data_IF_995479617379
#
_entry.id   IF_995479617379
#
_cell.length_a   1.000
_cell.length_b   1.000
_cell.length_c   1.000
_cell.angle_alpha   90.00
_cell.angle_beta   90.00
_cell.angle_gamma   90.00
#
_symmetry.space_group_name_H-M   'P 1'
#
loop_
_entity.id
_entity.type
_entity.pdbx_description
1 polymer ?
#
# COMPACT_ATOMS: atom_id res chain seq x y z
N UNK A 1 7.78 -11.66 6.86
CA UNK A 1 8.09 -11.77 5.35
C UNK A 1 8.74 -10.62 4.70
N UNK A 2 9.75 -10.14 4.36
CA UNK A 2 9.97 -9.31 3.27
C UNK A 2 9.58 -8.96 2.21
N UNK A 3 9.12 -7.86 1.75
CA UNK A 3 8.22 -7.36 0.37
C UNK A 3 9.14 -5.94 0.72
N UNK A 4 9.46 -6.18 -1.25
CA UNK A 4 10.15 -4.70 -1.90
C UNK A 4 9.74 -4.61 -3.39
N UNK A 5 8.28 -3.95 -3.51
CA UNK A 5 8.12 -3.58 -4.57
C UNK A 5 8.28 -2.23 -5.58
N UNK A 6 7.73 -1.20 -5.98
CA UNK A 6 8.56 -0.43 -7.03
C UNK A 6 8.68 1.06 -6.68
N UNK A 7 7.39 1.37 -5.32
CA UNK A 7 6.99 2.42 -4.52
C UNK A 7 6.85 1.77 -3.38
N UNK A 8 6.42 0.79 -2.72
CA UNK A 8 6.31 0.22 -1.27
C UNK A 8 7.59 -0.55 -1.06
N UNK A 9 7.89 -0.46 0.13
CA UNK A 9 8.94 -1.29 1.01
C UNK A 9 8.30 -1.92 2.26
N UNK A 10 8.15 -2.94 3.42
CA UNK A 10 8.15 -3.50 4.26
C UNK A 10 7.89 -4.88 4.67
N UNK A 11 7.37 -5.12 6.01
CA UNK A 11 7.30 -6.22 6.57
C UNK A 11 6.17 -7.04 6.79
N UNK A 12 5.59 -8.13 6.09
CA UNK A 12 4.40 -8.57 6.76
C UNK A 12 4.80 -9.79 7.98
N UNK A 13 4.39 -9.01 8.96
CA UNK A 13 3.91 -9.99 10.13
C UNK A 13 2.99 -10.89 9.98
N UNK A 14 3.46 -12.44 9.96
CA UNK A 14 2.59 -13.60 9.18
C UNK A 14 1.88 -14.03 10.88
N UNK A 15 2.03 -14.04 12.08
CA UNK A 15 1.78 -13.68 13.68
C UNK A 15 0.36 -13.13 13.16
N UNK A 16 1.01 -11.95 13.48
CA UNK A 16 -0.26 -10.96 13.52
C UNK A 16 -1.08 -10.73 11.95
N UNK A 17 -0.54 -11.19 10.68
CA UNK A 17 -1.20 -10.85 9.55
C UNK A 17 -1.44 -9.32 9.09
N UNK A 18 -0.17 -8.66 9.47
CA UNK A 18 -0.16 -7.35 9.43
C UNK A 18 1.26 -7.22 8.48
N UNK A 19 0.62 -6.19 7.70
CA UNK A 19 1.90 -5.25 6.98
C UNK A 19 2.71 -4.23 7.66
N UNK A 20 3.59 -4.03 7.67
CA UNK A 20 4.55 -3.26 8.34
C UNK A 20 5.10 -2.28 7.47
N UNK A 21 4.49 -1.03 6.79
CA UNK A 21 4.98 -0.38 5.87
C UNK A 21 6.15 0.70 6.07
N UNK A 22 7.31 0.26 5.63
CA UNK A 22 8.48 1.63 5.92
C UNK A 22 9.06 2.07 4.88
N UNK A 23 8.85 2.15 3.71
CA UNK A 23 8.89 2.74 2.86
C UNK A 23 7.89 3.06 1.96
N UNK A 24 8.15 4.39 1.52
CA UNK A 24 7.08 4.45 -0.26
C UNK A 24 8.11 5.94 -0.86
N UNK A 25 8.28 5.31 -2.08
CA UNK A 25 9.22 5.93 -2.76
C UNK A 25 10.71 6.29 -1.99
N UNK A 26 10.84 7.36 -1.95
CA UNK A 26 12.03 8.03 -1.00
C UNK A 26 12.35 8.27 0.37
N UNK A 27 10.81 8.05 0.84
CA UNK A 27 10.12 8.37 2.45
C UNK A 27 10.37 7.02 2.65
N UNK A 28 10.93 7.45 4.56
CA UNK A 28 10.94 6.51 5.18
C UNK A 28 9.60 6.72 5.62
N UNK A 29 9.28 6.04 6.43
CA UNK A 29 7.98 5.75 7.28
C UNK A 29 7.83 4.65 7.99
N UNK A 30 6.74 4.72 9.22
CA UNK A 30 6.49 3.28 9.42
C UNK A 30 4.92 3.39 10.03
N UNK A 31 4.20 2.33 9.01
CA UNK A 31 2.92 2.75 9.55
C UNK A 31 2.47 1.28 8.98
N UNK A 32 1.24 1.06 10.48
CA UNK A 32 0.81 -0.59 9.90
C UNK A 32 -0.52 -1.02 9.38
N UNK A 33 -0.57 -1.54 8.32
CA UNK A 33 -1.70 -1.88 7.41
C UNK A 33 -1.79 -3.23 7.59
N UNK A 34 -3.31 -3.39 8.08
CA UNK A 34 -4.24 -4.44 8.38
C UNK A 34 -4.83 -5.24 7.03
N UNK A 35 -5.16 -6.17 6.44
CA UNK A 35 -5.43 -6.70 5.31
C UNK A 35 -6.94 -5.69 4.87
N UNK A 36 -7.70 -5.85 5.60
CA UNK A 36 -8.89 -4.33 5.57
C UNK A 36 -8.37 -2.84 5.17
N UNK A 37 -7.20 -2.65 5.65
CA UNK A 37 -6.53 -1.08 5.70
C UNK A 37 -6.06 -1.26 4.43
N UNK A 38 -5.29 -2.23 3.84
CA UNK A 38 -4.80 -2.34 2.29
C UNK A 38 -5.78 -2.66 1.55
N UNK A 39 -7.10 -3.64 1.78
CA UNK A 39 -8.00 -3.11 0.79
C UNK A 39 -8.28 -2.37 0.66
N UNK A 40 -9.16 -1.13 1.59
CA UNK A 40 -9.27 0.03 1.31
C UNK A 40 -8.64 1.30 0.45
N UNK A 41 -7.45 1.05 1.06
CA UNK A 41 -6.58 1.71 -0.13
C UNK A 41 -6.58 1.89 -1.18
N UNK A 42 -6.29 -0.14 -1.73
CA UNK A 42 -6.41 0.04 -3.10
C UNK A 42 -7.20 0.16 -3.96
N UNK A 43 -8.68 -0.12 -3.29
CA UNK A 43 -10.16 0.19 -3.73
C UNK A 43 -10.22 2.40 -3.70
N UNK A 44 -9.42 2.59 -2.86
CA UNK A 44 -9.50 4.37 -3.26
C UNK A 44 -8.91 4.19 -4.10
N UNK A 45 -7.65 3.96 -4.47
CA UNK A 45 -6.84 4.16 -5.78
C UNK A 45 -7.09 3.66 -7.13
N UNK A 46 -8.38 3.04 -7.33
CA UNK A 46 -8.50 1.86 -8.05
C UNK A 46 -9.78 2.96 -8.84
N UNK A 47 -10.39 3.47 -7.74
CA UNK A 47 -12.03 3.96 -8.18
C UNK A 47 -11.60 5.13 -8.56
N UNK A 48 -10.60 5.57 -8.27
CA UNK A 48 -9.89 7.36 -8.86
C UNK A 48 -9.42 7.65 -10.27
N UNK A 49 -9.53 6.95 -11.07
CA UNK A 49 -8.88 6.69 -12.26
C UNK A 49 -9.07 7.78 -13.36
N UNK A 50 -8.73 9.11 -12.22
CA UNK A 50 -8.77 10.33 -13.11
C UNK A 50 -7.42 10.37 -13.89
N UNK A 51 -6.84 10.80 -14.94
CA UNK A 51 -5.80 11.32 -15.77
C UNK A 51 -5.21 12.15 -15.18
N UNK A 52 -5.38 12.76 -14.21
CA UNK A 52 -4.97 14.26 -13.47
C UNK A 52 -4.13 13.60 -12.38
N UNK A 53 -4.21 12.34 -11.74
CA UNK A 53 -3.40 11.54 -10.72
C UNK A 53 -4.21 12.31 -9.24
N UNK A 54 -3.87 11.69 -8.54
CA UNK A 54 -4.78 11.97 -6.99
C UNK A 54 -3.91 12.01 -5.74
N UNK A 55 -4.41 12.29 -4.98
CA UNK A 55 -3.63 13.13 -3.17
C UNK A 55 -3.90 11.87 -2.39
N UNK A 56 -2.74 11.09 -2.24
CA UNK A 56 -2.92 10.19 -1.11
C UNK A 56 -2.23 10.76 0.37
N UNK A 57 -2.99 10.40 1.65
CA UNK A 57 -2.83 10.63 2.56
C UNK A 57 -2.27 9.21 3.48
N UNK A 58 -1.34 8.94 3.74
CA UNK A 58 -0.89 8.28 4.26
C UNK A 58 -1.09 8.21 6.19
N UNK A 59 -2.21 7.50 6.89
CA UNK A 59 -1.94 7.59 8.47
C UNK A 59 -0.79 8.96 9.24
N UNK A 60 -1.20 10.10 9.74
CA UNK A 60 -0.26 11.14 10.28
C UNK A 60 0.79 11.67 9.12
N UNK A 61 0.93 11.58 7.86
CA UNK A 61 2.30 12.34 7.22
C UNK A 61 1.75 13.29 5.88
N UNK A 62 2.38 14.23 5.45
CA UNK A 62 1.86 14.57 4.73
C UNK A 62 1.03 14.32 3.14
N UNK A 63 0.16 15.54 2.95
CA UNK A 63 -0.45 14.16 1.66
C UNK A 63 0.49 13.99 0.67
N UNK A 64 1.00 13.13 -0.09
CA UNK A 64 1.25 13.16 -1.68
C UNK A 64 0.52 13.09 -2.40
N UNK A 65 1.07 13.78 -3.25
CA UNK A 65 0.60 13.72 -4.89
C UNK A 65 1.08 12.97 -5.87
N UNK A 66 0.60 12.16 -5.95
CA UNK A 66 0.83 10.74 -6.90
C UNK A 66 0.65 11.21 -8.46
N UNK A 67 1.35 10.82 -9.59
CA UNK A 67 0.93 10.68 -10.70
C UNK A 67 0.37 9.71 -11.39
N UNK A 68 -0.48 9.23 -12.34
CA UNK A 68 -1.05 8.14 -12.87
C UNK A 68 -0.28 7.07 -12.85
N UNK A 69 1.15 7.07 -12.80
CA UNK A 69 2.24 6.24 -13.21
C UNK A 69 2.50 5.61 -11.49
N UNK A 70 2.24 6.84 -10.96
CA UNK A 70 2.57 6.13 -9.54
C UNK A 70 1.35 5.75 -9.26
N UNK A 71 0.22 5.89 -9.23
CA UNK A 71 -1.01 5.30 -9.07
C UNK A 71 -0.49 3.57 -9.43
N UNK A 72 -0.46 3.42 -10.45
CA UNK A 72 -0.49 2.26 -11.40
C UNK A 72 0.27 1.34 -10.69
N UNK A 73 1.92 1.91 -10.53
CA UNK A 73 3.06 1.34 -9.69
C UNK A 73 2.54 0.76 -7.87
N UNK A 74 1.28 1.53 -7.16
CA UNK A 74 1.25 1.48 -5.94
C UNK A 74 0.29 0.14 -6.25
N UNK A 75 -0.61 0.53 -7.23
CA UNK A 75 -1.87 -0.95 -7.19
C UNK A 75 -1.55 -2.17 -6.98
N UNK A 76 -0.14 -2.01 -8.61
CA UNK A 76 0.60 -3.46 -8.56
C UNK A 76 1.11 -3.73 -7.19
N UNK A 77 2.36 -2.98 -6.57
CA UNK A 77 2.92 -3.57 -5.39
C UNK A 77 1.73 -4.00 -4.41
N UNK A 78 0.13 -2.74 -4.04
CA UNK A 78 -0.65 -3.70 -2.98
C UNK A 78 -1.56 -4.79 -3.12
N UNK A 79 -1.40 -5.31 -4.45
CA UNK A 79 -1.94 -6.12 -5.09
C UNK A 79 -1.35 -7.77 -5.18
N UNK A 80 0.46 -7.28 -4.88
CA UNK A 80 0.91 -8.41 -4.60
C UNK A 80 1.20 -8.37 -3.06
N UNK A 81 1.12 -7.20 -1.74
CA UNK A 81 1.26 -6.91 -0.40
C UNK A 81 -0.27 -8.31 -0.18
N UNK A 82 -1.17 -7.50 -0.92
CA UNK A 82 -2.79 -8.47 -0.49
C UNK A 82 -2.45 -10.02 -0.90
N UNK A 83 -1.78 -10.85 -1.81
CA UNK A 83 -1.28 -12.39 -2.29
C UNK A 83 -0.85 -12.46 -0.87
N UNK A 84 -0.05 -11.85 -0.12
CA UNK A 84 0.51 -12.25 1.02
C UNK A 84 0.34 -12.33 2.05
N UNK A 85 -0.97 -11.82 2.56
CA UNK A 85 -1.71 -12.31 3.62
C UNK A 85 -2.52 -13.76 3.54
N UNK A 86 -1.85 -14.42 4.57
CA UNK A 86 -2.96 -15.53 4.63
C UNK A 86 -4.08 -15.25 4.41
N UNK A 87 -4.95 -15.26 3.49
CA UNK A 87 -6.17 -15.40 3.71
C UNK A 87 -6.90 -16.80 4.67
N UNK A 88 -7.30 -15.97 5.86
CA UNK A 88 -8.45 -17.15 6.57
C UNK A 88 -9.70 -17.71 5.60
N UNK A 89 -9.41 -18.66 5.13
CA UNK A 89 -10.44 -19.42 4.66
C UNK A 89 -11.16 -19.64 5.66
N UNK A 90 -12.38 -18.95 6.13
CA UNK A 90 -13.35 -19.52 6.89
C UNK A 90 -14.69 -19.62 6.11
#
# INVERSE_FOLDING_TARGET
MKFTGQLISGDLDLETNEFEWKQFKQLSMESVLTEYQLNKLHDYLNQTNNETGQVLTLYDQMPIYLKQKDVNQILDDLEKIRSMYTTGNE
#
